data_IF_133795679756
#
_entry.id   IF_133795679756
#
_cell.length_a   1.000
_cell.length_b   1.000
_cell.length_c   1.000
_cell.angle_alpha   90.00
_cell.angle_beta   90.00
_cell.angle_gamma   90.00
#
_symmetry.space_group_name_H-M   'P 1'
#
loop_
_entity.id
_entity.type
_entity.pdbx_description
1 polymer ?
#
# COMPACT_ATOMS: atom_id res chain seq x y z
N UNK A 1 -28.10 0.40 -10.05
CA UNK A 1 -29.03 1.26 -10.69
C UNK A 1 -30.23 2.29 -9.88
N UNK A 2 -29.55 3.47 -9.02
CA UNK A 2 -30.41 3.81 -8.38
C UNK A 2 -31.57 5.10 -8.87
N UNK A 3 -32.53 5.14 -8.33
CA UNK A 3 -33.91 5.41 -9.51
C UNK A 3 -33.29 7.60 -8.93
N UNK A 4 -32.67 7.71 -7.92
CA UNK A 4 -32.55 8.98 -7.52
C UNK A 4 -31.50 9.99 -8.64
N UNK A 5 -31.09 9.30 -9.32
CA UNK A 5 -29.89 9.36 -10.77
C UNK A 5 -30.82 9.56 -11.70
N UNK A 6 -31.84 10.13 -11.63
CA UNK A 6 -32.47 10.62 -13.20
C UNK A 6 -33.49 11.85 -13.06
N UNK A 7 -33.41 12.14 -13.85
CA UNK A 7 -33.88 14.05 -14.07
C UNK A 7 -35.04 13.64 -15.50
N UNK A 8 -35.96 15.11 -15.32
CA UNK A 8 -36.26 14.86 -16.95
C UNK A 8 -35.22 15.52 -18.14
N UNK A 9 -35.38 15.13 -19.11
CA UNK A 9 -34.42 15.79 -20.29
C UNK A 9 -34.94 17.30 -20.22
N UNK A 10 -34.12 18.40 -20.52
CA UNK A 10 -34.03 19.70 -20.55
C UNK A 10 -33.56 20.15 -21.82
N UNK A 11 -32.60 19.62 -22.31
CA UNK A 11 -31.96 19.99 -23.44
C UNK A 11 -31.27 18.45 -24.18
N UNK A 12 -31.20 18.84 -25.14
CA UNK A 12 -30.71 17.64 -25.88
C UNK A 12 -28.69 17.36 -25.50
N UNK A 13 -28.45 16.33 -25.30
CA UNK A 13 -27.62 15.77 -25.11
C UNK A 13 -26.41 16.21 -26.12
N UNK A 14 -24.96 16.49 -25.39
CA UNK A 14 -23.96 16.54 -27.09
C UNK A 14 -23.33 15.40 -27.30
N UNK A 15 -22.84 15.81 -28.64
CA UNK A 15 -22.33 14.68 -29.17
C UNK A 15 -22.04 13.46 -28.44
N UNK A 16 -20.53 14.06 -28.20
CA UNK A 16 -19.36 13.39 -27.12
C UNK A 16 -19.82 12.39 -25.79
N UNK A 17 -21.25 13.02 -25.05
CA UNK A 17 -21.90 11.86 -23.96
C UNK A 17 -22.91 10.70 -24.80
N UNK A 18 -23.23 11.13 -25.86
CA UNK A 18 -23.93 9.93 -26.99
C UNK A 18 -22.99 8.88 -27.12
N UNK A 19 -21.87 9.37 -27.90
CA UNK A 19 -20.88 8.61 -28.20
C UNK A 19 -20.19 7.85 -27.13
N UNK A 20 -20.09 8.56 -25.89
CA UNK A 20 -19.91 7.40 -24.63
C UNK A 20 -20.78 6.96 -24.10
N UNK A 21 -22.15 7.08 -23.95
CA UNK A 21 -23.45 6.24 -23.56
C UNK A 21 -23.33 4.91 -24.61
N UNK A 22 -23.06 5.43 -26.08
CA UNK A 22 -22.91 3.92 -26.86
C UNK A 22 -21.87 2.98 -26.69
N UNK A 23 -20.31 3.89 -26.32
CA UNK A 23 -19.47 2.56 -26.14
C UNK A 23 -19.89 2.06 -24.74
N UNK A 24 -20.48 2.84 -23.73
CA UNK A 24 -20.44 2.16 -22.37
C UNK A 24 -21.66 0.95 -22.63
N UNK A 25 -22.27 1.06 -23.17
CA UNK A 25 -23.45 0.20 -23.65
C UNK A 25 -23.10 -1.07 -24.59
N UNK A 26 -22.09 -0.74 -25.23
CA UNK A 26 -21.58 -1.73 -26.51
C UNK A 26 -20.68 -2.93 -25.74
N UNK A 27 -19.47 -2.10 -24.95
CA UNK A 27 -18.58 -2.84 -24.54
C UNK A 27 -18.92 -3.06 -23.11
N UNK A 28 -19.77 -2.55 -22.17
CA UNK A 28 -19.90 -2.89 -21.08
C UNK A 28 -21.48 -3.47 -20.23
N UNK A 29 -22.18 -3.09 -21.15
CA UNK A 29 -23.63 -4.03 -21.21
C UNK A 29 -24.68 -2.73 -20.27
N UNK A 30 -23.63 -1.39 -20.32
CA UNK A 30 -24.50 -0.52 -19.38
C UNK A 30 -25.42 0.46 -20.44
N UNK A 31 -26.72 -0.07 -19.94
CA UNK A 31 -27.55 1.02 -20.48
C UNK A 31 -27.89 1.71 -19.60
N UNK A 32 -28.41 2.83 -19.90
CA UNK A 32 -28.84 4.22 -19.19
C UNK A 32 -30.36 4.94 -20.33
N UNK A 33 -30.89 5.07 -19.08
CA UNK A 33 -32.41 5.55 -19.97
C UNK A 33 -32.48 7.17 -20.18
N UNK A 34 -32.87 7.89 -20.94
CA UNK A 34 -32.96 8.97 -21.25
C UNK A 34 -32.93 10.03 -20.27
N UNK A 35 -33.44 9.68 -19.06
CA UNK A 35 -33.04 10.15 -18.14
C UNK A 35 -32.58 10.28 -16.70
N UNK A 36 -31.54 9.19 -16.96
CA UNK A 36 -30.53 9.19 -16.17
C UNK A 36 -29.33 10.09 -16.92
N UNK A 37 -29.72 9.35 -18.38
CA UNK A 37 -28.10 10.24 -19.01
C UNK A 37 -28.81 12.02 -19.06
N UNK A 38 -30.14 12.31 -18.87
CA UNK A 38 -30.40 13.93 -18.75
C UNK A 38 -29.41 14.04 -16.94
N UNK A 39 -29.34 13.61 -16.67
CA UNK A 39 -28.96 13.79 -14.28
C UNK A 39 -27.62 13.75 -14.93
N UNK A 40 -26.74 12.83 -15.54
CA UNK A 40 -25.39 12.46 -16.20
C UNK A 40 -25.24 13.99 -16.89
N UNK A 41 -25.41 14.40 -17.54
CA UNK A 41 -25.07 15.98 -17.94
C UNK A 41 -25.01 16.78 -17.01
N UNK A 42 -26.13 17.11 -16.51
CA UNK A 42 -26.64 18.15 -15.45
C UNK A 42 -25.81 18.04 -14.05
N UNK A 43 -25.19 16.56 -14.22
CA UNK A 43 -24.19 16.26 -12.69
C UNK A 43 -23.04 17.09 -13.45
N UNK A 44 -22.20 16.83 -15.00
CA UNK A 44 -21.02 16.95 -15.45
C UNK A 44 -21.02 18.32 -15.52
N UNK A 45 -21.96 19.21 -16.11
CA UNK A 45 -21.89 20.61 -15.64
C UNK A 45 -21.27 21.08 -14.59
N UNK A 46 -21.75 20.55 -13.59
CA UNK A 46 -20.97 21.14 -12.29
C UNK A 46 -19.94 20.59 -11.75
N UNK A 47 -20.04 19.63 -12.17
CA UNK A 47 -18.81 18.65 -11.65
C UNK A 47 -17.55 18.62 -12.54
N UNK A 48 -17.50 19.34 -13.90
CA UNK A 48 -16.72 18.95 -14.94
C UNK A 48 -16.32 17.85 -14.84
N UNK A 49 -14.90 17.36 -14.84
CA UNK A 49 -13.52 16.48 -15.12
C UNK A 49 -13.72 15.55 -13.84
N UNK A 50 -14.72 16.19 -12.55
CA UNK A 50 -14.48 15.20 -11.48
C UNK A 50 -16.13 14.39 -11.28
N UNK A 51 -16.35 14.31 -12.45
CA UNK A 51 -18.27 13.60 -13.10
C UNK A 51 -17.45 12.43 -12.81
N UNK A 52 -16.78 11.96 -13.75
CA UNK A 52 -16.35 10.34 -13.52
C UNK A 52 -15.67 9.95 -12.26
N UNK A 53 -15.34 10.71 -11.68
CA UNK A 53 -14.43 10.79 -10.07
C UNK A 53 -15.55 10.50 -9.07
N UNK A 54 -16.52 11.26 -9.38
CA UNK A 54 -17.94 11.36 -8.32
C UNK A 54 -19.00 10.26 -8.45
N UNK A 55 -19.11 9.91 -9.79
CA UNK A 55 -20.02 9.08 -10.81
C UNK A 55 -19.52 8.23 -11.38
N UNK A 56 -18.65 7.50 -11.49
CA UNK A 56 -17.84 6.17 -12.39
C UNK A 56 -19.28 5.75 -13.23
N UNK A 57 -19.19 5.43 -14.21
CA UNK A 57 -20.19 5.05 -15.04
C UNK A 57 -19.69 3.22 -15.33
N UNK A 58 -18.52 3.07 -14.91
CA UNK A 58 -18.10 1.75 -15.41
C UNK A 58 -17.00 1.24 -14.62
N UNK A 59 -16.66 -0.40 -14.45
CA UNK A 59 -15.52 -0.56 -13.41
C UNK A 59 -14.22 0.10 -13.43
N UNK A 60 -14.15 0.59 -15.25
CA UNK A 60 -12.73 0.90 -15.48
C UNK A 60 -12.30 2.50 -14.62
N UNK A 61 -13.85 3.29 -14.97
CA UNK A 61 -13.50 4.58 -14.54
C UNK A 61 -13.15 4.73 -13.13
N UNK A 62 -13.93 3.99 -12.19
CA UNK A 62 -13.45 3.91 -11.03
C UNK A 62 -12.16 3.64 -10.81
N UNK A 63 -11.60 2.60 -11.02
CA UNK A 63 -10.32 2.02 -11.45
C UNK A 63 -9.53 2.97 -11.75
N UNK A 64 -9.32 4.07 -12.73
CA UNK A 64 -8.83 4.73 -13.60
C UNK A 64 -9.16 6.08 -12.33
N UNK A 65 -9.48 6.10 -11.67
CA UNK A 65 -9.50 7.21 -10.56
C UNK A 65 -9.41 7.07 -9.25
N UNK A 66 -8.86 5.60 -9.10
CA UNK A 66 -8.26 5.19 -7.60
C UNK A 66 -6.94 5.75 -8.04
N UNK A 67 -6.77 5.45 -9.60
CA UNK A 67 -4.98 5.46 -10.32
C UNK A 67 -4.82 7.01 -10.19
N UNK A 68 -5.46 8.23 -9.97
CA UNK A 68 -4.98 9.39 -10.21
C UNK A 68 -4.53 9.76 -8.56
N UNK A 69 -3.19 10.18 -8.82
CA UNK A 69 -2.28 10.37 -7.39
C UNK A 69 -2.16 9.47 -6.54
N UNK A 70 -2.23 8.25 -7.32
CA UNK A 70 -2.04 6.68 -6.29
C UNK A 70 -0.20 6.68 -6.90
N UNK A 71 0.35 6.19 -5.96
CA UNK A 71 1.63 6.16 -6.10
C UNK A 71 2.13 5.13 -6.88
N UNK A 72 1.80 3.96 -6.81
CA UNK A 72 1.91 2.42 -7.34
C UNK A 72 0.85 1.87 -8.12
N UNK A 73 0.06 2.42 -9.05
CA UNK A 73 -1.18 2.51 -9.55
C UNK A 73 -0.42 1.13 -11.09
N UNK A 74 0.48 1.79 -11.85
CA UNK A 74 1.56 1.12 -12.81
C UNK A 74 1.76 -0.07 -11.94
N UNK A 75 2.97 0.03 -11.12
CA UNK A 75 3.05 -1.04 -10.38
C UNK A 75 2.17 -2.16 -10.37
N UNK A 76 0.77 -1.94 -9.58
CA UNK A 76 0.08 -2.44 -9.50
C UNK A 76 -0.60 -3.25 -10.51
N UNK A 77 -0.79 -2.47 -11.92
CA UNK A 77 -1.45 -2.90 -13.04
C UNK A 77 -0.52 -4.10 -13.18
N UNK A 78 0.79 -3.78 -13.56
CA UNK A 78 1.57 -5.09 -13.75
C UNK A 78 1.92 -5.92 -13.07
N UNK A 79 1.55 -6.04 -11.56
CA UNK A 79 1.09 -7.44 -10.93
C UNK A 79 -0.27 -8.03 -11.46
N UNK A 80 -1.02 -7.19 -11.63
CA UNK A 80 -2.43 -8.28 -12.28
C UNK A 80 -2.41 -8.56 -13.42
N UNK A 81 -1.30 -7.93 -14.07
CA UNK A 81 -1.48 -8.75 -15.73
C UNK A 81 -0.38 -9.39 -15.56
N UNK A 82 0.66 -10.13 -15.11
CA UNK A 82 1.50 -10.44 -14.82
C UNK A 82 1.25 -12.13 -13.87
N UNK A 83 0.23 -12.13 -12.90
CA UNK A 83 -0.31 -12.38 -12.50
C UNK A 83 0.64 -13.17 -11.08
N UNK A 84 0.98 -11.91 -10.22
CA UNK A 84 1.82 -11.44 -9.15
C UNK A 84 1.22 -11.49 -7.68
N UNK A 85 0.16 -11.59 -7.97
CA UNK A 85 -1.17 -11.56 -6.84
C UNK A 85 -2.00 -12.89 -6.77
N UNK A 86 -1.68 -13.42 -5.86
CA UNK A 86 -2.58 -14.45 -5.91
C UNK A 86 -1.64 -16.20 -4.17
N UNK A 87 -1.66 -17.19 -5.24
CA UNK A 87 -1.76 -18.48 -4.13
C UNK A 87 0.05 -18.84 -4.21
N UNK A 88 0.73 -18.45 -3.44
CA UNK A 88 2.38 -18.21 -3.37
C UNK A 88 2.69 -19.99 -3.20
N UNK A 89 3.63 -20.54 -3.90
CA UNK A 89 4.27 -22.00 -3.50
C UNK A 89 4.53 -21.78 -2.14
N UNK A 90 4.71 -23.18 -1.83
CA UNK A 90 5.23 -23.61 -0.79
C UNK A 90 6.97 -23.34 -0.18
N UNK A 91 7.07 -22.29 0.12
CA UNK A 91 8.72 -21.59 0.23
C UNK A 91 8.98 -21.44 1.92
N UNK A 92 8.42 -22.99 2.91
CA UNK A 92 8.27 -22.80 4.57
C UNK A 92 9.73 -22.74 4.77
N UNK A 93 10.27 -23.61 3.82
CA UNK A 93 11.89 -23.86 4.48
C UNK A 93 12.54 -22.48 4.34
N UNK A 94 11.94 -21.58 3.77
CA UNK A 94 13.54 -20.14 3.65
C UNK A 94 12.75 -19.23 5.10
N UNK A 95 13.88 -18.77 5.76
CA UNK A 95 13.16 -17.85 6.51
C UNK A 95 12.64 -16.69 6.01
N UNK A 96 12.03 -15.93 6.78
CA UNK A 96 10.93 -14.87 6.90
C UNK A 96 11.95 -13.22 6.72
N UNK A 97 11.53 -12.47 6.34
CA UNK A 97 12.49 -11.28 6.88
C UNK A 97 11.01 -10.52 7.51
N UNK A 98 10.99 -9.24 8.47
CA UNK A 98 9.75 -8.52 8.29
C UNK A 98 10.29 -7.22 8.70
N UNK A 99 9.41 -6.17 8.17
CA UNK A 99 9.32 -4.87 8.09
C UNK A 99 8.16 -3.98 8.70
N UNK A 100 8.74 -2.97 9.53
CA UNK A 100 7.89 -2.79 10.62
C UNK A 100 7.59 -1.05 10.20
N UNK A 101 6.55 -0.06 10.15
CA UNK A 101 6.30 0.80 10.31
C UNK A 101 5.29 0.80 11.89
N UNK A 102 6.13 1.53 12.96
CA UNK A 102 6.01 1.67 14.34
C UNK A 102 5.23 2.54 15.05
N UNK A 103 4.11 2.75 14.78
CA UNK A 103 2.96 4.38 15.00
C UNK A 103 3.10 4.23 16.81
N UNK A 104 3.49 5.15 17.37
CA UNK A 104 2.80 5.44 18.84
C UNK A 104 1.74 5.81 18.87
N UNK A 105 0.13 5.37 19.33
CA UNK A 105 -0.97 5.91 19.21
C UNK A 105 -1.65 5.51 18.13
N UNK A 106 -0.86 5.17 17.05
CA UNK A 106 -0.88 5.04 15.71
C UNK A 106 -1.45 3.69 15.61
N UNK A 107 -1.91 3.50 13.55
CA UNK A 107 -0.93 2.01 13.33
C UNK A 107 0.07 1.13 14.01
N UNK A 108 0.26 0.33 13.78
CA UNK A 108 1.86 -0.51 13.81
C UNK A 108 1.36 -1.00 12.20
N UNK A 109 2.21 -1.41 11.11
CA UNK A 109 2.41 -2.26 10.68
C UNK A 109 3.75 -2.73 10.24
N UNK A 110 3.40 -4.31 9.46
CA UNK A 110 4.40 -5.56 9.81
C UNK A 110 4.22 -6.26 8.75
N UNK A 111 5.26 -6.07 7.58
CA UNK A 111 5.25 -6.85 6.49
C UNK A 111 6.27 -8.29 6.82
N UNK A 112 5.73 -9.29 5.95
CA UNK A 112 6.53 -10.60 6.28
C UNK A 112 6.67 -10.75 4.76
N UNK A 113 7.78 -11.28 4.33
CA UNK A 113 8.81 -11.36 3.39
C UNK A 113 9.66 -12.47 2.99
N UNK A 114 10.07 -13.23 1.86
CA UNK A 114 10.84 -14.39 1.92
C UNK A 114 11.51 -13.89 0.88
N UNK A 115 12.91 -14.03 0.40
CA UNK A 115 14.02 -14.11 -0.63
C UNK A 115 13.52 -15.19 -1.05
N UNK A 116 13.80 -15.41 -2.72
CA UNK A 116 13.13 -16.75 -3.53
C UNK A 116 13.94 -16.37 -4.71
N UNK A 117 14.81 -16.47 -4.78
CA UNK A 117 16.06 -16.25 -5.86
C UNK A 117 16.05 -15.07 -5.78
N UNK A 118 15.43 -14.16 -7.54
CA UNK A 118 15.34 -12.73 -7.51
C UNK A 118 14.15 -11.87 -7.34
N UNK A 119 13.40 -12.79 -6.74
CA UNK A 119 12.14 -12.26 -6.30
C UNK A 119 11.91 -12.35 -4.71
N UNK A 120 11.00 -11.48 -4.33
CA UNK A 120 10.49 -11.78 -3.17
C UNK A 120 8.89 -11.99 -2.84
N UNK A 121 8.72 -12.75 -2.33
CA UNK A 121 7.62 -13.31 -1.89
C UNK A 121 7.15 -12.98 -0.67
N UNK A 122 5.71 -11.90 -0.40
CA UNK A 122 5.41 -11.33 0.36
C UNK A 122 4.16 -11.76 0.89
N UNK A 123 4.77 -12.98 1.87
CA UNK A 123 3.69 -14.03 2.48
C UNK A 123 2.89 -13.92 3.02
N UNK A 124 2.75 -12.28 4.21
CA UNK A 124 1.76 -12.13 4.95
C UNK A 124 1.92 -10.61 5.61
N UNK A 125 0.77 -10.25 6.23
CA UNK A 125 0.55 -8.85 6.33
C UNK A 125 -0.19 -9.17 7.79
N UNK A 126 0.31 -7.59 8.73
CA UNK A 126 -0.28 -7.37 9.66
C UNK A 126 -0.38 -6.07 10.08
N UNK A 127 -1.62 -5.73 10.64
CA UNK A 127 -1.65 -3.91 10.86
C UNK A 127 -2.53 -3.72 12.14
N UNK A 128 -2.13 -3.66 13.02
CA UNK A 128 -3.33 -2.57 14.28
C UNK A 128 -3.05 -1.70 15.18
N UNK A 129 -3.71 -0.77 15.57
CA UNK A 129 -3.50 0.02 16.69
C UNK A 129 -4.09 0.33 18.06
N UNK A 130 -3.24 0.98 18.90
CA UNK A 130 -3.54 0.83 20.55
C UNK A 130 -3.28 -0.42 21.00
N UNK A 131 -2.24 -0.95 20.45
CA UNK A 131 -1.07 -2.23 21.08
C UNK A 131 0.27 -1.69 21.38
N UNK A 132 0.76 -2.22 22.71
CA UNK A 132 2.16 -2.29 22.48
C UNK A 132 3.02 -2.92 22.09
N UNK A 133 4.53 -3.13 22.01
CA UNK A 133 5.30 -3.50 21.58
C UNK A 133 5.28 -5.46 21.86
N UNK A 134 4.50 -5.82 23.01
CA UNK A 134 4.44 -6.72 23.57
C UNK A 134 3.13 -7.76 22.66
N UNK A 135 2.25 -7.12 22.24
CA UNK A 135 0.99 -7.37 21.50
C UNK A 135 1.79 -8.02 19.88
N UNK A 136 2.81 -7.20 19.30
CA UNK A 136 3.00 -7.04 18.03
C UNK A 136 4.04 -9.02 18.15
N UNK A 137 5.01 -8.77 18.68
CA UNK A 137 6.00 -9.94 19.46
C UNK A 137 5.36 -10.91 19.63
N UNK A 138 4.04 -11.15 20.19
CA UNK A 138 3.10 -12.29 20.47
C UNK A 138 2.66 -13.05 18.63
N UNK A 139 2.49 -11.80 18.34
CA UNK A 139 1.55 -11.79 17.03
C UNK A 139 2.72 -12.97 15.79
N UNK A 140 4.18 -12.26 16.14
CA UNK A 140 5.31 -12.77 15.41
C UNK A 140 5.45 -14.56 15.88
N UNK A 141 5.18 -14.97 17.47
CA UNK A 141 5.47 -15.96 17.91
C UNK A 141 4.19 -16.80 17.32
N UNK A 142 3.20 -16.45 17.64
CA UNK A 142 1.83 -17.30 17.21
C UNK A 142 2.10 -17.38 15.59
N UNK A 143 2.75 -16.27 14.70
CA UNK A 143 2.22 -16.98 13.42
C UNK A 143 3.99 -17.67 13.03
N UNK A 144 4.50 -18.37 13.85
CA UNK A 144 5.56 -19.68 13.59
C UNK A 144 6.49 -19.55 12.82
N UNK A 145 6.67 -18.52 12.30
CA UNK A 145 7.97 -18.07 10.84
C UNK A 145 8.93 -18.50 11.79
N UNK A 146 9.97 -18.95 10.68
CA UNK A 146 11.58 -18.90 10.89
C UNK A 146 11.99 -17.65 10.49
N UNK A 147 12.47 -16.74 11.15
CA UNK A 147 12.55 -15.28 10.90
C UNK A 147 14.24 -15.30 10.83
N UNK A 148 14.20 -14.24 10.12
CA UNK A 148 15.83 -14.34 10.00
C UNK A 148 16.15 -12.80 10.12
N UNK A 149 15.71 -11.38 10.05
CA UNK A 149 15.71 -10.31 10.73
C UNK A 149 14.65 -9.71 10.75
N UNK A 150 14.55 -8.95 11.61
CA UNK A 150 13.88 -7.63 11.96
C UNK A 150 13.61 -6.28 11.90
N UNK A 151 13.51 -5.68 10.83
CA UNK A 151 14.28 -4.41 10.49
C UNK A 151 12.84 -3.12 11.12
N UNK A 152 12.99 -2.37 11.37
CA UNK A 152 12.33 -1.24 12.26
C UNK A 152 13.12 -0.01 11.80
N UNK A 153 11.73 1.11 11.70
CA UNK A 153 12.27 2.44 11.51
C UNK A 153 13.42 3.00 11.93
N UNK A 154 13.87 4.41 11.07
CA UNK A 154 15.11 4.28 11.83
C UNK A 154 15.10 5.47 13.21
N UNK A 155 13.76 5.83 13.56
CA UNK A 155 13.54 6.36 15.00
C UNK A 155 13.24 5.21 16.15
N UNK A 156 13.15 3.72 15.72
CA UNK A 156 12.82 2.61 16.77
C UNK A 156 14.18 3.05 17.92
N UNK A 157 15.11 3.68 17.88
CA UNK A 157 16.15 3.98 19.10
C UNK A 157 15.81 5.07 19.91
N UNK A 158 14.94 6.09 19.16
CA UNK A 158 13.85 7.14 20.69
C UNK A 158 13.93 6.44 21.59
N UNK A 159 14.10 7.18 22.68
CA UNK A 159 14.10 6.56 23.79
C UNK A 159 12.65 7.18 24.30
N UNK A 160 11.81 6.39 25.16
CA UNK A 160 10.15 7.05 25.93
C UNK A 160 10.03 7.22 26.99
N UNK A 161 9.44 8.05 27.23
CA UNK A 161 9.58 8.34 28.69
C UNK A 161 8.83 8.08 29.56
N UNK A 162 7.54 7.16 28.95
CA UNK A 162 6.86 5.96 29.74
C UNK A 162 7.64 4.73 30.06
N UNK A 163 8.80 4.29 29.05
CA UNK A 163 9.45 3.43 29.58
C UNK A 163 10.49 3.24 30.31
N UNK A 164 11.09 3.98 31.37
CA UNK A 164 12.31 4.27 32.18
C UNK A 164 13.03 4.07 31.14
N UNK A 165 12.75 5.32 30.20
CA UNK A 165 13.93 5.95 29.06
C UNK A 165 14.41 4.88 27.97
N UNK A 166 14.17 3.68 28.28
CA UNK A 166 14.57 2.95 27.44
C UNK A 166 13.81 2.96 26.05
N UNK A 167 14.26 2.73 24.44
CA UNK A 167 14.25 2.75 23.33
C UNK A 167 13.25 1.29 23.20
N UNK A 168 12.01 1.64 22.10
CA UNK A 168 11.34 0.64 21.74
C UNK A 168 12.32 -0.74 21.51
N UNK A 169 13.60 -0.50 20.64
CA UNK A 169 14.86 -0.96 20.39
C UNK A 169 15.32 -2.54 21.25
N UNK A 170 15.55 -1.51 22.93
CA UNK A 170 16.02 -2.15 23.87
C UNK A 170 14.84 -2.81 24.41
N UNK A 171 13.96 -2.25 24.63
CA UNK A 171 12.55 -3.35 24.86
C UNK A 171 12.34 -4.48 24.59
N UNK A 172 12.61 -4.75 22.82
CA UNK A 172 12.75 -5.86 21.88
C UNK A 172 13.39 -6.92 22.39
N UNK A 173 14.85 -6.05 22.38
CA UNK A 173 15.52 -7.14 22.80
C UNK A 173 15.56 -7.86 24.34
N UNK A 174 14.81 -7.18 25.16
CA UNK A 174 14.74 -7.51 26.62
C UNK A 174 14.06 -8.36 26.36
N UNK A 175 13.11 -8.31 25.79
CA UNK A 175 12.38 -9.42 25.23
C UNK A 175 10.84 -8.99 26.31
N UNK A 176 9.33 -9.87 26.47
CA UNK A 176 8.53 -9.65 27.00
C UNK A 176 8.66 -11.45 27.34
N UNK A 177 7.24 -11.34 28.26
CA UNK A 177 6.97 -12.89 28.81
C UNK A 177 5.50 -13.09 28.15
N UNK A 178 5.91 -13.85 27.34
CA UNK A 178 4.94 -14.75 26.46
C UNK A 178 4.42 -15.95 26.67
N UNK A 179 3.21 -16.60 27.05
CA UNK A 179 3.32 -18.05 27.41
C UNK A 179 3.77 -18.83 28.27
N UNK A 180 4.32 -17.68 29.32
CA UNK A 180 5.34 -18.36 30.12
C UNK A 180 7.32 -18.60 29.93
N UNK A 181 7.51 -18.20 28.62
CA UNK A 181 8.48 -17.82 27.89
C UNK A 181 9.06 -16.36 27.67
N UNK A 182 10.21 -15.87 27.92
CA UNK A 182 10.87 -14.57 27.43
C UNK A 182 10.67 -15.22 26.25
N UNK A 183 10.04 -13.77 25.13
CA UNK A 183 10.38 -14.01 23.37
C UNK A 183 11.06 -12.70 23.34
N UNK A 184 11.75 -12.30 22.59
CA UNK A 184 13.15 -11.67 22.23
C UNK A 184 13.31 -11.59 20.65
N UNK A 185 13.30 -9.71 20.12
CA UNK A 185 13.71 -10.37 19.27
C UNK A 185 14.67 -8.59 18.79
N UNK A 186 15.31 -9.13 17.85
CA UNK A 186 16.96 -7.52 17.69
C UNK A 186 16.45 -7.28 16.27
N UNK A 187 15.82 -5.86 16.11
CA UNK A 187 15.41 -4.78 15.28
C UNK A 187 16.89 -4.25 14.33
N UNK A 188 17.23 -4.36 13.14
CA UNK A 188 18.06 -4.31 12.49
C UNK A 188 17.23 -2.30 11.97
N UNK A 189 18.30 -1.60 12.00
CA UNK A 189 17.73 -0.10 12.02
C UNK A 189 17.91 0.35 10.04
N UNK A 190 16.40 0.36 9.55
CA UNK A 190 16.24 0.80 8.36
C UNK A 190 17.28 2.58 8.26
N UNK A 191 18.00 2.86 7.00
CA UNK A 191 18.13 3.53 6.78
C UNK A 191 17.09 5.11 6.73
N UNK A 192 16.95 6.34 7.20
CA UNK A 192 16.76 7.46 6.66
C UNK A 192 17.20 7.73 5.33
N UNK A 193 15.84 8.12 4.60
CA UNK A 193 15.54 8.36 3.59
C UNK A 193 14.19 9.05 3.11
N UNK A 194 14.34 10.55 2.33
CA UNK A 194 13.15 11.28 2.24
C UNK A 194 11.87 10.16 1.63
N UNK A 195 10.44 10.96 2.01
CA UNK A 195 10.21 10.25 1.40
C UNK A 195 9.69 9.49 -0.36
N UNK A 196 9.84 10.78 -1.08
CA UNK A 196 10.09 10.37 -2.47
C UNK A 196 10.88 9.49 -2.30
N UNK A 197 12.28 9.81 -2.27
CA UNK A 197 13.48 8.09 -2.57
C UNK A 197 12.59 6.79 -1.86
N UNK A 198 12.30 7.12 -1.13
CA UNK A 198 11.13 6.00 -0.35
C UNK A 198 10.15 5.13 -1.66
N UNK A 199 9.11 6.65 -1.55
CA UNK A 199 8.26 6.61 -3.02
C UNK A 199 8.76 5.54 -4.34
N UNK A 200 9.93 6.24 -4.88
CA UNK A 200 10.51 5.06 -6.08
C UNK A 200 11.37 4.03 -5.85
N UNK A 201 11.95 3.89 -4.79
CA UNK A 201 12.59 2.28 -4.33
C UNK A 201 11.42 1.24 -4.16
N UNK A 202 9.77 1.85 -3.71
CA UNK A 202 8.60 0.71 -3.71
C UNK A 202 8.96 0.60 -5.08
N UNK A 203 8.42 1.85 -6.00
CA UNK A 203 8.59 1.24 -7.44
C UNK A 203 9.16 0.74 -8.14
N UNK A 204 10.32 0.21 -7.83
CA UNK A 204 11.55 0.01 -8.30
C UNK A 204 11.13 -1.53 -8.31
N UNK A 205 11.19 -2.12 -6.54
CA UNK A 205 10.60 -3.43 -6.35
C UNK A 205 9.57 -4.04 -6.47
N UNK A 206 8.50 -3.30 -6.57
CA UNK A 206 7.15 -3.76 -6.48
C UNK A 206 6.90 -4.76 -7.66
N UNK A 207 7.63 -4.95 -8.72
CA UNK A 207 7.72 -5.99 -10.38
C UNK A 207 8.68 -6.68 -9.59
N UNK A 208 9.25 -7.21 -8.96
CA UNK A 208 9.90 -7.81 -8.23
C UNK A 208 9.15 -8.93 -7.08
N UNK A 209 8.35 -8.42 -6.66
CA UNK A 209 7.25 -8.74 -5.38
C UNK A 209 6.30 -9.52 -6.07
N UNK A 210 6.01 -10.99 -5.27
CA UNK A 210 4.52 -11.22 -5.54
C UNK A 210 3.55 -11.65 -4.51
N UNK A 211 2.58 -11.66 -4.12
CA UNK A 211 1.93 -11.38 -2.95
C UNK A 211 1.24 -12.78 -2.66
N UNK A 212 0.80 -12.95 -1.51
CA UNK A 212 -0.16 -13.99 -1.69
C UNK A 212 -1.60 -13.27 -1.11
N UNK A 213 -2.77 -13.15 -2.23
CA UNK A 213 -3.59 -12.45 -2.03
C UNK A 213 -4.51 -12.67 -0.86
N UNK A 214 -4.59 -13.40 -0.77
CA UNK A 214 -5.14 -13.96 1.02
C UNK A 214 -4.62 -12.80 2.45
N UNK A 215 -3.37 -13.38 2.26
CA UNK A 215 -3.13 -12.84 4.01
C UNK A 215 -2.41 -11.87 3.50
N UNK A 216 -2.19 -10.75 2.22
CA UNK A 216 -1.71 -9.37 2.23
C UNK A 216 -2.50 -8.74 1.81
N UNK A 217 -4.21 -9.13 1.68
CA UNK A 217 -5.05 -8.49 0.91
C UNK A 217 -5.42 -7.21 1.19
N UNK A 218 -5.32 -6.71 3.32
CA UNK A 218 -5.54 -5.50 3.13
C UNK A 218 -4.62 -4.40 2.89
N UNK A 219 -2.84 -5.22 3.37
CA UNK A 219 -2.03 -4.08 3.25
C UNK A 219 -1.92 -3.63 1.41
N UNK A 220 -2.39 -4.81 0.87
CA UNK A 220 -2.26 -4.87 -0.45
C UNK A 220 -3.44 -3.72 -1.44
N UNK A 221 -4.57 -3.39 -0.63
CA UNK A 221 -5.50 -2.66 -0.73
C UNK A 221 -5.11 -1.07 -0.37
N UNK A 222 -4.24 -0.95 0.93
CA UNK A 222 -3.54 0.27 1.36
C UNK A 222 -2.60 0.76 0.00
N UNK A 223 -2.09 -0.65 -0.16
CA UNK A 223 -0.85 0.18 -1.40
C UNK A 223 -1.20 0.84 -2.67
N UNK A 224 -2.62 0.16 -2.99
CA UNK A 224 -3.00 0.80 -3.92
C UNK A 224 -3.63 1.66 -3.92
N UNK A 225 -4.54 2.14 -2.88
CA UNK A 225 -4.80 3.23 -2.32
C UNK A 225 -4.04 4.84 -2.24
N UNK A 226 -2.85 4.22 -1.47
CA UNK A 226 -1.54 5.35 -1.08
C UNK A 226 -1.48 6.44 -2.11
N UNK A 227 -1.97 7.39 -2.22
CA UNK A 227 -2.34 8.71 -3.16
C UNK A 227 -1.32 9.87 -2.32
N UNK A 228 -0.64 10.58 -3.71
CA UNK A 228 -0.76 12.21 -2.99
C UNK A 228 -2.20 12.98 -2.25
N UNK A 229 -1.52 13.88 -1.15
CA UNK A 229 -2.87 15.03 -1.00
C UNK A 229 -3.27 15.65 -2.27
N UNK A 230 -4.82 15.65 -2.23
CA UNK A 230 -5.68 16.71 -2.87
C UNK A 230 -5.50 17.95 -2.24
N UNK A 231 -5.36 19.64 -3.15
CA UNK A 231 -5.64 21.17 -2.61
C UNK A 231 -6.56 21.21 -3.35
N UNK A 232 -7.93 21.24 -2.63
CA UNK A 232 -8.75 22.00 -3.03
C UNK A 232 -8.96 23.20 -3.44
N UNK A 233 -8.37 24.30 -2.08
CA UNK A 233 -8.12 25.38 -3.27
C UNK A 233 -7.31 25.82 -4.59
N UNK A 234 -6.57 25.02 -4.63
CA UNK A 234 -5.11 25.24 -6.42
C UNK A 234 -6.23 24.31 -7.17
N UNK A 235 -6.90 23.58 -7.18
CA UNK A 235 -7.18 22.44 -7.74
C UNK A 235 -6.17 21.54 -8.09
N UNK A 236 -5.29 20.76 -7.87
CA UNK A 236 -3.51 20.27 -7.71
C UNK A 236 -3.66 19.45 -7.00
N UNK A 237 -3.25 18.34 -7.24
CA UNK A 237 -2.49 17.07 -6.10
C UNK A 237 -0.95 17.94 -5.42
N UNK A 238 -0.64 18.02 -4.10
CA UNK A 238 0.44 18.32 -3.63
C UNK A 238 2.04 17.29 -3.76
N UNK A 239 2.83 17.92 -3.67
CA UNK A 239 3.77 17.01 -4.01
C UNK A 239 4.20 16.26 -2.65
N UNK A 240 3.30 15.64 -1.84
CA UNK A 240 3.30 14.46 -0.23
C UNK A 240 2.10 13.78 -0.32
N UNK A 241 2.74 12.74 0.29
CA UNK A 241 1.46 11.50 0.60
C UNK A 241 -0.01 12.39 1.15
N UNK A 242 -0.72 12.11 1.11
CA UNK A 242 -1.92 12.04 2.22
C UNK A 242 -1.79 11.32 3.11
N UNK A 243 -1.69 11.73 4.48
CA UNK A 243 -1.37 10.86 5.64
C UNK A 243 -3.35 10.51 6.02
N UNK A 244 -3.06 9.23 5.76
CA UNK A 244 -4.62 8.54 6.74
C UNK A 244 -4.26 7.48 6.88
N UNK A 245 -5.41 5.88 6.94
CA UNK A 245 -4.68 4.67 7.03
C UNK A 245 -3.99 3.80 6.06
N UNK A 246 -3.77 4.58 5.25
CA UNK A 246 -2.92 3.63 3.94
C UNK A 246 -1.93 3.91 4.59
N UNK A 247 -1.19 5.23 4.87
CA UNK A 247 0.49 5.27 5.22
C UNK A 247 1.27 4.62 6.02
N UNK A 248 0.67 3.99 6.75
CA UNK A 248 1.63 2.85 8.20
C UNK A 248 2.09 1.78 7.26
N UNK A 249 0.91 1.36 6.44
CA UNK A 249 1.29 0.28 5.35
C UNK A 249 2.42 0.48 4.22
N UNK A 250 2.22 1.33 3.79
CA UNK A 250 2.88 2.17 2.62
C UNK A 250 4.47 2.36 3.40
N UNK A 251 4.36 2.75 4.21
CA UNK A 251 5.64 2.99 5.37
C UNK A 251 5.74 2.16 5.82
N UNK A 252 5.73 0.74 5.88
CA UNK A 252 6.15 -0.54 6.53
C UNK A 252 7.11 -0.94 5.08
N UNK A 253 5.95 -0.85 3.85
CA UNK A 253 7.02 -1.83 2.37
C UNK A 253 7.71 -0.69 1.77
N UNK A 254 8.05 0.75 2.40
CA UNK A 254 8.82 1.61 2.06
C UNK A 254 10.38 1.42 2.92
N UNK A 255 10.04 1.02 4.21
CA UNK A 255 10.88 0.30 4.66
C UNK A 255 12.18 -1.01 4.14
N UNK A 256 11.49 -1.52 3.95
CA UNK A 256 11.36 -2.94 2.63
C UNK A 256 12.48 -3.06 1.39
N UNK A 257 11.93 -1.74 0.90
CA UNK A 257 11.92 -1.33 -0.19
C UNK A 257 13.74 -0.57 -0.31
N UNK A 258 13.51 0.53 0.58
CA UNK A 258 14.96 1.39 0.94
C UNK A 258 16.09 -0.21 1.65
N UNK A 259 15.74 -1.03 2.34
CA UNK A 259 16.92 -1.72 2.89
C UNK A 259 17.20 -2.64 1.47
N UNK A 260 16.51 -3.01 0.80
CA UNK A 260 16.87 -3.64 -0.54
C UNK A 260 17.75 -3.20 -1.33
N UNK A 261 17.59 -1.85 -1.75
CA UNK A 261 18.18 -0.89 -3.06
C UNK A 261 19.28 -0.68 -2.50
N UNK A 262 19.77 -0.60 -1.09
CA UNK A 262 21.41 -0.29 0.03
C UNK A 262 22.03 -1.67 -0.31
N UNK A 263 21.35 -2.82 -0.37
CA UNK A 263 22.11 -3.92 -0.38
C UNK A 263 22.82 -4.22 -1.78
N UNK A 264 21.40 -4.23 -2.75
CA UNK A 264 22.19 -4.09 -4.39
C UNK A 264 23.11 -3.02 -4.69
N UNK A 265 22.93 -1.78 -3.84
CA UNK A 265 24.07 -0.88 -4.36
C UNK A 265 25.69 -1.33 -3.90
N UNK A 266 25.53 -2.23 -2.73
CA UNK A 266 26.90 -2.66 -2.09
C UNK A 266 27.17 -3.76 -2.46
N UNK A 267 26.99 -4.83 -3.52
CA UNK A 267 27.18 -5.75 -3.63
C UNK A 267 27.67 -5.16 -4.92
N UNK A 268 27.01 -4.30 -5.96
CA UNK A 268 28.18 -3.84 -7.02
C UNK A 268 28.89 -2.86 -6.49
N UNK A 269 29.20 -2.40 -5.64
CA UNK A 269 30.33 -1.60 -5.31
C UNK A 269 31.86 -2.60 -4.81
N UNK A 270 31.28 -3.70 -4.47
CA UNK A 270 32.06 -5.03 -3.77
C UNK A 270 32.60 -5.63 -5.06
N UNK A 271 31.62 -5.38 -6.60
CA UNK A 271 32.48 -6.17 -7.71
C UNK A 271 33.28 -5.29 -8.45
N UNK A 272 33.22 -4.11 -8.12
CA UNK A 272 33.96 -2.76 -9.03
C UNK A 272 35.56 -3.02 -8.32
N UNK A 273 35.90 -3.40 -7.42
CA UNK A 273 36.93 -3.32 -6.26
C UNK A 273 37.83 -4.25 -6.41
N UNK A 274 37.71 -5.63 -7.43
CA UNK A 274 38.63 -6.06 -7.81
C UNK A 274 39.31 -6.50 -9.11
N UNK A 275 39.64 -4.76 -9.91
CA UNK A 275 40.63 -4.79 -11.13
C UNK A 275 41.55 -4.17 -10.58
#
# INVERSE_FOLDING_TARGET
KNPEYAINPVEPLPQRLVDYFDEIASKHGVQLNERQKAWYYAKEKTLGDDMKREYPSIPSEAFQQSVEGAYYAKQFRYLYENKRIGTLPDNSHLPVHTYWDIGVGDSTSIWFIREVGEEFHVIDHYSNSGEGLRHYMKVLKDKGYTYASHNGPHDIDNREFGSDAKSRRELAREGYEIDGQIYSIRFEVVPKLSVDEGIEAVREILPLCVFDEHKCSEGIAHLEAYRKEWDDKRGCWKDKPLHDYTSHDADGFRYFAVSRRNTKRLTKKIEFNWN
#
